data_IF_160251605026
#
_entry.id   IF_160251605026
#
_cell.length_a   1.000
_cell.length_b   1.000
_cell.length_c   1.000
_cell.angle_alpha   90.00
_cell.angle_beta   90.00
_cell.angle_gamma   90.00
#
_symmetry.space_group_name_H-M   'P 1'
#
loop_
_entity.id
_entity.type
_entity.pdbx_description
1 polymer ?
#
# COMPACT_ATOMS: atom_id res chain seq x y z
N UNK A 1 -2.37 21.37 -18.66
CA UNK A 1 -1.71 20.85 -17.49
C UNK A 1 -1.15 19.56 -17.93
N UNK A 2 0.17 19.63 -18.01
CA UNK A 2 1.00 17.77 -17.88
C UNK A 2 2.09 17.70 -16.82
N UNK A 3 2.12 17.03 -16.17
CA UNK A 3 2.98 16.29 -14.97
C UNK A 3 3.76 15.02 -15.60
N UNK A 4 5.32 14.63 -15.41
CA UNK A 4 5.67 13.95 -15.66
C UNK A 4 6.72 12.98 -14.91
N UNK A 5 6.21 12.06 -14.49
CA UNK A 5 6.79 11.64 -13.36
C UNK A 5 7.51 10.14 -13.40
N UNK A 6 8.60 10.08 -12.48
CA UNK A 6 9.67 8.88 -13.05
C UNK A 6 9.25 7.90 -12.60
N UNK A 7 8.73 6.82 -13.36
CA UNK A 7 8.78 5.35 -13.01
C UNK A 7 8.27 5.02 -11.60
N UNK A 8 6.76 5.37 -11.47
CA UNK A 8 6.00 5.15 -10.63
C UNK A 8 5.73 3.99 -9.88
N UNK A 9 6.10 3.81 -8.09
CA UNK A 9 6.13 2.64 -7.31
C UNK A 9 5.04 2.04 -6.67
N UNK A 10 4.63 1.03 -6.80
CA UNK A 10 3.20 0.61 -5.52
C UNK A 10 3.61 -0.60 -4.88
N UNK A 11 4.06 0.21 -3.03
CA UNK A 11 4.52 -0.42 -2.70
C UNK A 11 3.12 -1.27 -1.68
N UNK A 12 2.48 -1.61 -2.00
CA UNK A 12 1.68 -2.32 -1.50
C UNK A 12 0.49 -2.71 -2.00
N UNK A 13 0.27 -3.96 -3.29
CA UNK A 13 -0.89 -4.15 -4.08
C UNK A 13 -0.92 -6.06 -3.79
N UNK A 14 -2.16 -6.17 -4.23
CA UNK A 14 -2.74 -7.63 -4.13
C UNK A 14 -3.25 -7.79 -5.41
N UNK A 15 -2.27 -9.28 -5.97
CA UNK A 15 -2.39 -9.17 -7.76
C UNK A 15 -3.23 -10.87 -7.29
N UNK A 16 -3.48 -11.30 -6.53
CA UNK A 16 -4.76 -12.34 -6.43
C UNK A 16 -3.37 -13.56 -7.19
N UNK A 17 -4.68 -14.61 -7.27
CA UNK A 17 -4.36 -15.78 -8.20
C UNK A 17 -5.53 -16.22 -8.97
N UNK A 18 -5.07 -17.21 -10.45
CA UNK A 18 -5.68 -17.61 -11.56
C UNK A 18 -6.52 -16.37 -12.06
N UNK A 19 -7.54 -16.55 -12.38
CA UNK A 19 -8.34 -15.70 -13.90
C UNK A 19 -8.33 -14.45 -12.94
N UNK A 20 -8.85 -14.42 -11.61
CA UNK A 20 -8.55 -12.70 -11.43
C UNK A 20 -7.24 -12.19 -11.05
N UNK A 21 -6.06 -12.86 -11.11
CA UNK A 21 -4.69 -12.62 -11.57
C UNK A 21 -4.61 -12.17 -13.18
N UNK A 22 -4.95 -12.63 -13.74
CA UNK A 22 -4.79 -12.20 -15.50
C UNK A 22 -5.59 -10.93 -15.80
N UNK A 23 -6.76 -10.46 -14.98
CA UNK A 23 -7.57 -9.37 -15.15
C UNK A 23 -6.30 -8.23 -14.62
N UNK A 24 -6.17 -8.59 -13.58
CA UNK A 24 -6.01 -7.02 -12.20
C UNK A 24 -4.35 -6.88 -12.78
N UNK A 25 -3.35 -8.15 -12.99
CA UNK A 25 -2.21 -7.60 -13.36
C UNK A 25 -1.74 -7.19 -14.20
N UNK A 26 -2.23 -6.53 -14.97
CA UNK A 26 -1.89 -5.33 -16.81
C UNK A 26 -2.63 -4.44 -15.86
N UNK A 27 -3.33 -4.47 -14.99
CA UNK A 27 -3.63 -2.68 -14.76
C UNK A 27 -2.79 -2.21 -13.26
N UNK A 28 -2.12 -3.09 -12.61
CA UNK A 28 -0.58 -2.42 -12.63
C UNK A 28 0.07 -1.03 -13.20
N UNK A 29 0.50 -1.66 -14.74
CA UNK A 29 1.05 -0.83 -15.75
C UNK A 29 -0.16 0.23 -16.43
N UNK A 30 -1.72 -0.02 -16.49
CA UNK A 30 -2.11 0.81 -17.09
C UNK A 30 -2.95 1.95 -16.16
N UNK A 31 -2.32 1.40 -14.90
CA UNK A 31 -2.76 2.84 -13.84
C UNK A 31 -1.51 3.56 -13.21
N UNK A 32 -0.66 3.41 -14.31
CA UNK A 32 0.51 3.73 -14.56
C UNK A 32 1.65 3.77 -13.71
N UNK A 33 2.03 2.18 -13.20
CA UNK A 33 2.92 2.01 -12.13
C UNK A 33 3.71 1.00 -13.49
N UNK A 34 5.22 1.21 -12.45
CA UNK A 34 6.01 0.65 -13.48
C UNK A 34 6.81 -0.65 -12.16
N UNK A 35 6.60 -0.43 -10.84
CA UNK A 35 7.45 -1.58 -9.93
C UNK A 35 5.88 -1.70 -9.00
N UNK A 36 5.59 -2.99 -8.41
CA UNK A 36 4.83 -3.83 -7.94
C UNK A 36 5.26 -4.01 -6.52
N UNK A 37 4.91 -3.71 -5.21
CA UNK A 37 5.32 -4.63 -3.74
C UNK A 37 4.06 -5.82 -3.81
N UNK A 38 4.30 -7.13 -3.78
CA UNK A 38 3.37 -7.86 -4.10
C UNK A 38 3.26 -8.82 -2.52
N UNK A 39 2.00 -8.44 -1.96
CA UNK A 39 1.54 -9.19 -0.96
C UNK A 39 0.71 -10.34 -0.77
N UNK A 40 1.42 -11.16 -0.39
CA UNK A 40 1.34 -12.58 0.22
C UNK A 40 0.45 -13.61 0.65
N UNK A 41 -0.90 -12.61 0.85
CA UNK A 41 -1.80 -13.35 1.75
C UNK A 41 -2.55 -14.48 0.87
N UNK A 42 -2.47 -14.88 -0.21
CA UNK A 42 -2.90 -15.90 -1.12
C UNK A 42 -3.85 -17.16 -0.41
N UNK A 43 -4.11 -18.20 -1.35
CA UNK A 43 -4.54 -19.11 -0.56
C UNK A 43 -4.25 -20.43 -1.42
N UNK A 44 -3.28 -21.07 -0.76
CA UNK A 44 -2.07 -20.92 0.13
C UNK A 44 -1.62 -19.90 0.46
N UNK A 45 -1.15 -19.37 1.79
CA UNK A 45 -0.22 -18.08 1.33
C UNK A 45 0.84 -18.17 1.24
N UNK A 46 1.74 -17.18 0.99
CA UNK A 46 3.72 -17.47 0.44
C UNK A 46 4.62 -17.40 1.21
N UNK A 47 4.76 -18.55 1.56
CA UNK A 47 5.51 -18.54 2.93
C UNK A 47 6.91 -19.04 2.82
N UNK A 48 7.08 -19.68 1.64
CA UNK A 48 8.89 -19.87 1.35
C UNK A 48 9.23 -18.94 0.09
N UNK A 49 10.89 -19.33 -0.13
CA UNK A 49 10.81 -18.49 -1.09
C UNK A 49 10.77 -19.25 -2.61
N UNK A 50 10.59 -20.11 -2.29
CA UNK A 50 10.42 -21.20 -3.91
C UNK A 50 8.89 -20.90 -4.09
N UNK A 51 7.97 -20.96 -3.60
CA UNK A 51 6.42 -20.37 -3.59
C UNK A 51 5.99 -18.62 -4.57
N UNK A 52 6.95 -17.95 -3.00
CA UNK A 52 7.21 -16.55 -3.65
C UNK A 52 8.19 -16.58 -5.27
N UNK A 53 8.78 -17.06 -5.89
CA UNK A 53 9.53 -16.84 -6.97
C UNK A 53 8.63 -17.61 -8.08
N UNK A 54 7.63 -18.73 -7.94
CA UNK A 54 6.79 -19.42 -8.76
C UNK A 54 5.81 -18.21 -8.71
N UNK A 55 5.18 -17.58 -7.49
CA UNK A 55 4.32 -16.41 -7.87
C UNK A 55 4.90 -15.51 -8.79
N UNK A 56 6.01 -14.84 -8.55
CA UNK A 56 6.77 -13.93 -9.59
C UNK A 56 6.49 -14.30 -11.00
N UNK A 57 7.22 -15.24 -11.11
CA UNK A 57 7.25 -15.96 -12.70
C UNK A 57 5.88 -15.80 -13.09
N UNK A 58 4.56 -16.43 -12.65
CA UNK A 58 3.33 -16.13 -12.59
C UNK A 58 2.68 -14.84 -13.36
N UNK A 59 3.65 -13.75 -12.62
CA UNK A 59 2.96 -12.55 -12.15
C UNK A 59 3.67 -12.19 -13.65
N UNK A 60 5.48 -12.40 -13.79
CA UNK A 60 6.02 -11.76 -15.26
C UNK A 60 5.02 -12.78 -16.64
N UNK A 61 4.84 -13.69 -16.34
CA UNK A 61 4.00 -14.39 -17.38
C UNK A 61 2.78 -13.54 -18.31
N UNK A 62 1.88 -12.90 -17.31
CA UNK A 62 0.87 -11.84 -17.43
C UNK A 62 1.34 -10.78 -17.89
N UNK A 63 2.15 -10.11 -16.97
CA UNK A 63 2.71 -8.41 -17.59
C UNK A 63 4.53 -8.57 -17.32
N UNK A 64 4.91 -8.68 -18.45
CA UNK A 64 6.70 -9.02 -18.14
C UNK A 64 7.34 -7.23 -18.12
N UNK A 65 6.48 -6.24 -18.19
CA UNK A 65 7.04 -4.89 -18.31
C UNK A 65 7.24 -3.96 -16.79
N UNK A 66 6.70 -5.19 -15.65
CA UNK A 66 6.48 -4.21 -14.16
C UNK A 66 7.05 -4.84 -13.67
N UNK A 67 8.07 -4.54 -12.80
CA UNK A 67 9.21 -4.64 -11.77
C UNK A 67 8.50 -5.64 -10.59
N UNK A 68 8.20 -6.73 -10.21
CA UNK A 68 7.53 -7.04 -9.56
C UNK A 68 8.59 -7.30 -7.77
N UNK A 69 7.98 -6.81 -6.97
CA UNK A 69 9.10 -6.78 -5.40
C UNK A 69 8.45 -8.15 -4.46
N UNK A 70 8.86 -9.23 -3.84
CA UNK A 70 8.18 -10.26 -3.95
C UNK A 70 8.21 -10.03 -1.81
N UNK A 71 6.99 -10.59 -1.50
CA UNK A 71 6.95 -10.74 0.05
C UNK A 71 6.76 -12.51 0.55
N UNK A 72 7.09 -12.42 1.97
CA UNK A 72 6.84 -13.18 2.60
C UNK A 72 5.78 -13.63 3.42
N UNK A 73 4.83 -14.48 3.89
CA UNK A 73 3.60 -14.32 4.72
C UNK A 73 4.88 -14.64 5.98
N UNK A 74 4.22 -13.58 7.31
CA UNK A 74 5.02 -13.81 8.48
C UNK A 74 3.77 -15.35 9.11
N UNK A 75 4.31 -16.41 9.28
CA UNK A 75 3.84 -17.74 9.94
C UNK A 75 4.42 -18.67 10.86
N UNK A 76 4.14 -19.52 11.41
CA UNK A 76 5.00 -20.01 12.39
C UNK A 76 5.78 -21.07 12.21
N UNK A 77 5.78 -21.22 10.61
CA UNK A 77 6.44 -22.19 9.73
C UNK A 77 7.41 -21.35 9.08
N UNK A 78 7.59 -20.10 9.21
CA UNK A 78 9.08 -19.15 8.80
C UNK A 78 10.35 -19.42 9.97
N UNK A 79 11.14 -19.52 8.81
CA UNK A 79 12.61 -19.57 9.81
C UNK A 79 13.55 -18.79 9.73
N UNK A 80 14.46 -18.24 10.89
CA UNK A 80 16.03 -17.47 10.36
C UNK A 80 16.53 -18.04 8.96
N UNK A 81 16.60 -19.25 8.42
CA UNK A 81 17.34 -19.82 7.33
C UNK A 81 16.36 -19.66 6.07
N UNK A 82 15.23 -19.41 6.50
CA UNK A 82 14.18 -19.49 5.05
C UNK A 82 14.50 -17.62 4.97
N UNK A 83 14.20 -16.80 5.61
CA UNK A 83 14.84 -16.05 5.18
C UNK A 83 15.85 -15.21 5.10
N UNK A 84 17.19 -16.33 5.42
CA UNK A 84 18.39 -15.71 4.74
C UNK A 84 18.30 -16.20 3.25
N UNK A 85 17.76 -17.72 2.66
CA UNK A 85 17.80 -18.30 1.63
C UNK A 85 16.66 -16.73 0.80
N UNK A 86 15.71 -16.33 1.08
CA UNK A 86 14.83 -15.44 0.83
C UNK A 86 15.73 -14.05 0.53
N UNK A 87 16.21 -13.78 0.80
CA UNK A 87 17.14 -12.71 1.03
C UNK A 87 18.17 -12.93 -0.13
N UNK A 88 18.89 -13.99 -0.47
CA UNK A 88 20.06 -14.13 -1.54
C UNK A 88 18.87 -14.80 -2.89
N UNK A 89 17.19 -14.78 -2.75
CA UNK A 89 16.65 -15.12 -3.91
C UNK A 89 16.02 -13.71 -4.59
N UNK A 90 16.67 -11.85 -3.61
CA UNK A 90 16.32 -11.15 -3.93
C UNK A 90 14.47 -11.04 -3.59
N UNK A 91 14.58 -11.39 -2.79
CA UNK A 91 12.63 -11.46 -1.87
C UNK A 91 13.06 -10.29 -0.67
N UNK A 92 12.01 -9.12 -1.32
CA UNK A 92 12.61 -7.53 -0.44
C UNK A 92 12.38 -7.76 0.92
N UNK A 93 10.66 -8.54 1.81
CA UNK A 93 10.63 -8.20 2.96
C UNK A 93 9.61 -9.74 3.54
N UNK A 94 8.62 -9.38 4.43
CA UNK A 94 7.85 -10.13 5.34
C UNK A 94 6.82 -9.49 5.75
N UNK A 95 5.75 -9.67 5.41
CA UNK A 95 4.40 -9.41 5.67
C UNK A 95 3.73 -9.80 6.52
N UNK A 96 3.23 -9.46 7.57
CA UNK A 96 2.80 -9.19 9.25
C UNK A 96 0.94 -9.51 9.05
N UNK A 97 0.37 -10.37 9.19
CA UNK A 97 -1.05 -10.19 9.51
C UNK A 97 -1.41 -10.44 11.20
N UNK A 98 -2.43 -9.32 11.50
CA UNK A 98 -2.48 -10.36 12.49
C UNK A 98 -3.74 -11.06 12.35
N UNK A 99 -3.68 -12.14 13.51
CA UNK A 99 -5.04 -13.82 13.44
C UNK A 99 -6.44 -12.82 12.92
N UNK A 100 -6.83 -13.28 12.07
CA UNK A 100 -8.36 -12.91 11.81
C UNK A 100 -8.77 -11.75 11.35
N UNK A 101 -7.71 -10.69 11.32
CA UNK A 101 -8.01 -9.40 11.46
C UNK A 101 -8.63 -8.99 9.80
N UNK A 102 -8.12 -9.51 8.32
CA UNK A 102 -8.22 -9.23 7.28
C UNK A 102 -8.64 -10.30 6.53
N UNK A 103 -8.32 -10.25 5.16
CA UNK A 103 -8.70 -11.12 4.23
C UNK A 103 -7.56 -11.78 4.22
N UNK A 104 -7.52 -13.51 4.53
CA UNK A 104 -6.87 -14.66 4.23
C UNK A 104 -5.68 -14.73 5.61
N UNK A 105 -5.99 -13.87 6.62
CA UNK A 105 -5.20 -13.71 7.74
C UNK A 105 -5.46 -14.58 9.13
N UNK A 106 -6.30 -15.93 8.60
CA UNK A 106 -6.76 -17.02 9.60
C UNK A 106 -4.78 -17.56 10.24
N UNK A 107 -3.91 -17.66 9.22
CA UNK A 107 -2.76 -18.19 9.86
C UNK A 107 -2.09 -17.36 10.37
N UNK A 108 -2.20 -15.88 10.72
CA UNK A 108 -1.97 -14.70 11.11
C UNK A 108 -1.60 -14.72 12.35
N UNK A 109 -0.23 -13.61 12.82
CA UNK A 109 0.11 -13.87 14.14
C UNK A 109 -0.53 -13.29 15.38
N UNK A 110 -0.33 -13.93 16.97
CA UNK A 110 -0.97 -13.34 17.88
C UNK A 110 0.10 -12.74 18.99
N UNK A 111 1.21 -13.23 18.49
CA UNK A 111 2.58 -12.64 19.21
C UNK A 111 3.90 -12.28 18.58
N UNK A 112 4.59 -11.23 18.59
CA UNK A 112 5.29 -10.54 18.08
C UNK A 112 6.80 -11.50 18.29
N UNK A 113 6.52 -11.58 20.09
CA UNK A 113 8.42 -12.20 20.72
C UNK A 113 8.53 -13.19 19.76
N UNK A 114 7.59 -14.19 19.66
CA UNK A 114 8.09 -15.79 19.26
C UNK A 114 8.78 -15.16 17.95
N UNK A 115 8.66 -14.10 17.19
CA UNK A 115 9.24 -14.34 15.67
C UNK A 115 10.34 -13.11 16.04
N UNK A 116 10.77 -12.83 16.96
CA UNK A 116 11.91 -12.24 17.33
C UNK A 116 13.04 -12.59 16.82
N UNK A 117 14.23 -14.02 16.50
CA UNK A 117 15.00 -14.89 15.56
C UNK A 117 14.48 -14.54 14.39
N UNK A 118 13.52 -14.32 13.79
CA UNK A 118 12.90 -13.91 12.26
C UNK A 118 13.39 -12.71 12.35
N UNK A 119 13.36 -11.75 12.98
CA UNK A 119 13.59 -10.00 12.83
C UNK A 119 15.07 -9.58 12.79
N UNK A 120 15.62 -10.81 13.84
CA UNK A 120 17.01 -10.72 13.59
C UNK A 120 17.52 -11.13 12.41
N UNK A 121 17.54 -11.95 11.56
CA UNK A 121 17.65 -12.42 10.48
C UNK A 121 17.25 -11.51 9.62
N UNK A 122 15.90 -10.83 9.85
CA UNK A 122 15.42 -9.58 8.55
C UNK A 122 16.79 -8.79 8.49
N UNK A 123 17.13 -8.17 9.85
CA UNK A 123 17.62 -7.13 10.21
C UNK A 123 18.96 -7.33 9.54
N UNK A 124 19.20 -8.32 9.82
CA UNK A 124 20.95 -8.94 8.96
C UNK A 124 20.95 -8.84 7.75
N UNK A 125 19.99 -9.25 6.95
CA UNK A 125 19.88 -9.00 5.77
C UNK A 125 19.27 -8.23 4.77
N UNK A 126 18.94 -6.81 5.72
CA UNK A 126 18.16 -5.52 5.31
C UNK A 126 17.17 -6.25 4.19
N UNK A 127 16.23 -7.04 5.03
CA UNK A 127 14.85 -6.94 4.44
C UNK A 127 13.94 -5.78 5.24
N UNK A 128 12.76 -5.93 4.70
CA UNK A 128 11.47 -5.03 4.91
C UNK A 128 10.38 -5.87 5.99
N UNK A 129 10.07 -5.20 7.55
CA UNK A 129 9.14 -5.99 7.50
C UNK A 129 8.21 -5.12 7.98
N UNK A 130 6.83 -5.77 7.10
CA UNK A 130 5.34 -4.97 6.55
C UNK A 130 4.33 -5.14 7.61
N UNK A 131 3.78 -3.94 8.77
CA UNK A 131 2.89 -4.43 9.42
C UNK A 131 1.48 -4.03 9.21
N UNK A 132 0.51 -5.32 9.03
CA UNK A 132 -0.80 -4.56 8.65
C UNK A 132 -1.63 -3.72 10.81
N UNK A 133 -1.02 -2.75 10.45
CA UNK A 133 -1.11 -2.00 11.80
C UNK A 133 -2.65 -2.05 12.78
N UNK A 134 -3.10 -3.46 13.11
CA UNK A 134 -4.42 -3.51 13.52
C UNK A 134 -4.08 -4.37 14.28
N UNK A 135 -5.02 -4.61 16.16
CA UNK A 135 -4.97 -5.21 16.78
C UNK A 135 -6.89 -6.24 16.26
N UNK A 136 -6.89 -7.63 16.06
CA UNK A 136 -7.97 -7.96 16.27
C UNK A 136 -9.10 -7.46 17.44
N UNK A 137 -10.54 -7.25 17.08
CA UNK A 137 -11.54 -6.93 17.85
C UNK A 137 -11.61 -7.53 19.08
N UNK A 138 -11.90 -6.96 20.15
CA UNK A 138 -11.72 -7.68 21.64
C UNK A 138 -12.32 -6.80 22.30
N UNK A 139 -13.95 -7.49 22.65
CA UNK A 139 -14.74 -6.60 23.72
C UNK A 139 -14.72 -6.43 24.83
N UNK A 140 -14.04 -7.14 25.41
CA UNK A 140 -13.28 -7.10 26.81
C UNK A 140 -12.23 -5.84 27.10
N UNK A 141 -11.61 -6.17 25.89
CA UNK A 141 -10.23 -4.46 26.21
C UNK A 141 -10.89 -3.42 25.51
N UNK A 142 -12.68 -3.81 25.17
CA UNK A 142 -13.11 -2.38 24.39
C UNK A 142 -11.85 -1.86 23.09
N UNK A 143 -11.49 -2.85 21.98
CA UNK A 143 -10.56 -3.07 21.13
C UNK A 143 -12.08 -3.15 20.01
N UNK A 144 -11.84 -2.27 19.49
CA UNK A 144 -13.01 -2.28 18.04
C UNK A 144 -12.47 -1.65 16.94
N UNK A 145 -13.14 -2.10 15.44
CA UNK A 145 -12.66 -1.71 14.15
C UNK A 145 -11.84 -0.13 14.00
N UNK A 146 -12.71 0.98 15.34
CA UNK A 146 -12.16 2.06 14.61
C UNK A 146 -10.91 2.80 15.60
N UNK A 147 -10.78 1.84 16.96
CA UNK A 147 -9.70 2.06 17.57
C UNK A 147 -8.09 0.87 17.36
N UNK A 148 -9.00 0.11 16.83
CA UNK A 148 -7.56 -1.30 16.31
C UNK A 148 -6.35 -0.45 16.26
N UNK A 149 -6.32 0.31 15.13
CA UNK A 149 -5.11 0.90 14.46
C UNK A 149 -4.21 1.24 15.71
N UNK A 150 -4.46 2.65 16.01
CA UNK A 150 -4.47 2.75 17.42
C UNK A 150 -3.80 2.12 18.86
N UNK A 151 -4.31 1.40 18.90
CA UNK A 151 -4.32 0.08 19.70
C UNK A 151 -3.00 -0.64 19.52
N UNK A 152 -2.74 -0.69 18.17
CA UNK A 152 -1.69 -1.50 17.37
C UNK A 152 0.21 -0.81 17.90
N UNK A 153 -0.18 0.58 17.80
CA UNK A 153 1.32 1.41 17.97
C UNK A 153 2.29 0.66 18.45
N UNK A 154 1.78 0.68 20.03
CA UNK A 154 2.53 0.10 21.10
C UNK A 154 3.90 -0.97 20.83
N UNK A 155 2.89 -1.76 19.83
CA UNK A 155 3.74 -2.84 19.22
C UNK A 155 4.82 -2.54 18.23
N UNK A 156 4.39 -1.32 17.46
CA UNK A 156 5.23 -0.72 16.75
C UNK A 156 6.62 -0.37 17.18
N UNK A 157 6.16 0.34 18.31
CA UNK A 157 7.38 1.29 19.10
C UNK A 157 8.18 0.30 20.00
N UNK A 158 7.65 -0.97 20.47
CA UNK A 158 8.14 -2.25 20.91
C UNK A 158 9.56 -2.65 19.76
N UNK A 159 8.68 -3.21 18.69
CA UNK A 159 9.49 -3.10 17.75
C UNK A 159 10.57 -2.85 17.34
N UNK A 160 10.49 -1.56 17.03
CA UNK A 160 11.64 -0.63 16.45
C UNK A 160 12.60 -0.48 17.73
N UNK A 161 11.98 -0.15 19.29
CA UNK A 161 12.72 -0.45 20.27
C UNK A 161 13.88 -1.62 20.21
N UNK A 162 13.30 -2.57 20.18
CA UNK A 162 14.02 -4.47 20.20
C UNK A 162 15.04 -4.19 19.12
N UNK A 163 14.94 -3.61 17.73
CA UNK A 163 14.99 -4.15 16.58
C UNK A 163 15.53 -3.01 15.84
N UNK A 164 16.08 -1.83 16.27
CA UNK A 164 16.17 -0.19 15.70
C UNK A 164 17.10 -0.05 14.36
N UNK A 165 18.06 -1.47 13.96
CA UNK A 165 17.97 -1.71 12.22
C UNK A 165 17.45 -1.90 11.10
N UNK A 166 16.40 -2.54 12.07
CA UNK A 166 15.49 -3.69 10.99
C UNK A 166 14.67 -2.41 10.49
N UNK A 167 14.22 -1.90 8.80
CA UNK A 167 13.14 -1.39 8.24
C UNK A 167 11.82 -1.84 8.32
N UNK A 168 11.19 -1.42 8.82
CA UNK A 168 9.77 -1.41 9.23
C UNK A 168 8.90 -0.73 8.25
N UNK A 169 7.67 -1.00 7.72
CA UNK A 169 6.73 -0.05 7.42
C UNK A 169 5.65 -0.49 7.87
N UNK A 170 4.94 0.45 8.77
CA UNK A 170 3.44 0.82 8.70
C UNK A 170 2.72 0.59 7.46
N UNK A 171 2.33 -0.31 7.44
CA UNK A 171 0.77 -0.21 5.84
C UNK A 171 -0.33 0.45 6.14
N UNK A 172 -1.03 1.04 5.12
CA UNK A 172 -2.17 1.67 5.10
C UNK A 172 -2.86 2.53 5.88
N UNK A 173 -1.78 3.39 6.62
CA UNK A 173 -2.30 3.93 7.89
C UNK A 173 -3.57 5.21 8.32
N UNK A 174 -4.44 5.32 9.11
CA UNK A 174 -5.76 5.48 8.34
C UNK A 174 -6.11 6.96 9.91
N UNK A 175 -4.75 6.80 10.81
CA UNK A 175 -5.06 7.37 11.94
C UNK A 175 -4.22 8.87 12.07
N UNK A 176 -4.24 9.33 12.60
CA UNK A 176 -3.40 10.93 13.08
C UNK A 176 -2.46 10.07 14.13
N UNK A 177 -2.94 9.42 15.20
CA UNK A 177 -1.82 8.55 16.12
C UNK A 177 -1.02 7.32 15.19
N UNK A 178 -1.29 7.11 13.89
CA UNK A 178 -0.04 6.56 13.42
C UNK A 178 0.81 7.04 12.09
N UNK A 179 0.31 8.22 12.20
CA UNK A 179 1.06 9.44 11.68
C UNK A 179 2.31 9.64 12.89
N UNK A 180 1.74 9.68 13.96
CA UNK A 180 2.88 10.69 15.31
C UNK A 180 3.43 9.22 15.90
N UNK A 181 2.94 7.83 15.61
CA UNK A 181 3.86 6.77 16.38
C UNK A 181 5.43 7.01 14.83
N UNK A 182 4.94 6.69 14.03
CA UNK A 182 5.88 6.59 12.97
C UNK A 182 6.81 7.84 12.85
N UNK A 183 6.80 9.17 12.98
CA UNK A 183 6.87 10.22 13.25
C UNK A 183 8.45 10.50 14.18
N UNK A 184 7.50 9.85 15.67
CA UNK A 184 8.53 9.07 16.62
C UNK A 184 9.40 8.22 16.44
N UNK A 185 9.26 7.20 15.59
CA UNK A 185 10.74 6.57 15.19
C UNK A 185 11.85 7.35 14.89
N UNK A 186 12.66 6.38 14.40
CA UNK A 186 13.78 6.41 13.71
C UNK A 186 13.67 6.55 11.99
N UNK A 187 14.57 6.32 11.22
CA UNK A 187 14.59 6.44 9.87
C UNK A 187 14.28 5.32 9.09
N UNK A 188 14.96 4.36 10.16
CA UNK A 188 14.15 2.66 9.90
C UNK A 188 12.48 2.76 10.01
N UNK A 189 12.12 3.18 10.38
CA UNK A 189 10.27 3.41 9.85
C UNK A 189 10.18 3.89 9.33
N UNK A 190 9.10 3.85 8.26
CA UNK A 190 8.11 3.97 7.09
C UNK A 190 6.52 4.09 7.31
N UNK A 191 6.07 4.54 6.66
CA UNK A 191 4.39 4.20 6.17
C UNK A 191 4.06 4.39 5.00
N UNK A 192 3.36 3.62 4.49
CA UNK A 192 2.42 3.38 3.58
C UNK A 192 1.07 3.92 3.86
N UNK A 193 0.47 5.01 2.77
CA UNK A 193 -0.88 5.80 2.87
C UNK A 193 -1.73 5.51 1.36
N UNK A 194 -2.90 4.77 1.11
CA UNK A 194 -3.45 4.64 0.36
C UNK A 194 -4.13 5.80 -0.54
N UNK A 195 -4.33 5.37 -1.72
CA UNK A 195 -5.50 7.02 -2.39
C UNK A 195 -6.75 7.05 -1.64
N UNK A 196 -7.12 5.88 -1.04
CA UNK A 196 -8.36 5.74 -0.80
C UNK A 196 -8.83 6.43 0.76
N UNK A 197 -7.89 6.09 1.72
CA UNK A 197 -7.63 6.82 2.46
C UNK A 197 -7.64 7.95 2.89
N UNK A 198 -6.91 9.25 1.99
CA UNK A 198 -6.49 10.08 1.31
C UNK A 198 -8.37 10.96 1.40
N UNK A 199 -9.23 10.03 1.03
CA UNK A 199 -10.27 10.82 0.37
C UNK A 199 -11.12 10.38 1.33
N UNK A 200 -11.84 8.69 2.15
CA UNK A 200 -12.72 7.63 2.78
C UNK A 200 -12.59 8.72 3.94
N UNK A 201 -13.60 8.64 4.75
CA UNK A 201 -13.92 8.90 6.23
C UNK A 201 -15.30 7.06 6.48
N UNK A 202 -15.53 7.28 7.77
CA UNK A 202 -16.69 6.76 8.27
C UNK A 202 -17.63 6.86 7.33
N UNK A 203 -18.02 8.11 6.87
CA UNK A 203 -19.61 8.55 6.58
C UNK A 203 -19.67 7.53 5.15
N UNK A 204 -18.56 8.09 4.63
CA UNK A 204 -17.92 7.34 2.72
C UNK A 204 -18.16 5.60 2.58
N UNK A 205 -18.02 5.04 3.47
CA UNK A 205 -17.83 3.36 4.19
C UNK A 205 -18.80 3.00 5.43
N UNK A 206 -19.38 3.15 5.28
CA UNK A 206 -20.76 2.80 6.21
C UNK A 206 -22.17 2.91 5.84
N UNK A 207 -22.09 2.01 5.37
CA UNK A 207 -23.58 1.00 4.34
C UNK A 207 -23.22 1.50 3.03
N UNK A 208 -21.77 1.58 2.85
CA UNK A 208 -21.52 1.18 0.87
C UNK A 208 -20.04 0.54 1.05
N UNK A 209 -20.72 -0.90 0.63
CA UNK A 209 -19.80 -1.91 1.26
C UNK A 209 -18.39 -1.74 -0.02
N UNK A 210 -18.43 -1.21 -1.35
CA UNK A 210 -17.56 -1.13 -2.00
C UNK A 210 -16.23 -0.30 -1.82
N UNK A 211 -16.60 0.47 -0.64
CA UNK A 211 -15.63 1.37 -0.08
C UNK A 211 -15.13 0.45 1.26
N UNK A 212 -15.69 -0.37 1.66
CA UNK A 212 -15.24 -1.30 3.26
C UNK A 212 -13.66 -1.95 2.59
N UNK A 213 -12.71 -1.34 3.32
CA UNK A 213 -11.68 -1.95 3.20
C UNK A 213 -11.02 -2.14 5.06
N UNK A 214 -9.79 -3.18 5.14
CA UNK A 214 -9.77 -3.48 6.39
C UNK A 214 -7.89 -2.40 6.85
N UNK A 215 -7.29 -1.60 7.31
CA UNK A 215 -8.22 -1.21 8.01
C UNK A 215 -9.37 -0.34 7.12
N UNK A 216 -10.69 0.19 7.93
CA UNK A 216 -11.47 0.95 7.39
C UNK A 216 -11.07 2.67 7.61
N UNK A 217 -11.28 3.50 6.79
CA UNK A 217 -11.26 5.46 7.16
C UNK A 217 -11.43 5.50 8.62
N UNK A 218 -11.09 6.45 8.86
CA UNK A 218 -11.72 6.32 10.07
C UNK A 218 -12.46 8.38 10.13
N UNK A 219 -11.90 8.83 10.88
CA UNK A 219 -12.97 10.40 11.20
C UNK A 219 -12.23 11.42 10.00
N UNK A 220 -12.94 12.64 9.60
CA UNK A 220 -12.10 13.52 9.16
C UNK A 220 -10.65 14.19 9.55
N UNK A 221 -10.69 14.17 11.09
CA UNK A 221 -9.62 14.70 11.27
C UNK A 221 -8.22 13.67 11.46
N UNK A 222 -8.75 12.82 11.27
CA UNK A 222 -7.50 11.45 11.14
C UNK A 222 -6.93 11.48 9.49
N UNK A 223 -8.03 11.73 8.35
CA UNK A 223 -8.05 11.42 7.23
C UNK A 223 -7.59 13.27 6.74
N UNK A 224 -7.36 14.14 7.64
CA UNK A 224 -6.76 15.87 7.35
C UNK A 224 -4.79 15.35 8.12
N UNK A 225 -4.78 14.44 8.81
CA UNK A 225 -3.60 14.15 9.11
C UNK A 225 -2.55 13.09 7.88
N UNK A 226 -3.25 12.49 7.44
CA UNK A 226 -2.44 11.86 6.11
C UNK A 226 -2.43 13.11 5.43
N UNK A 227 -3.60 13.51 4.63
CA UNK A 227 -3.15 15.02 3.96
C UNK A 227 -1.83 15.71 4.38
N UNK A 228 -1.68 15.90 5.39
CA UNK A 228 -1.34 16.77 6.12
C UNK A 228 0.30 16.49 5.98
N UNK A 229 0.67 14.96 6.60
CA UNK A 229 1.97 14.96 6.00
C UNK A 229 2.55 14.48 4.85
N UNK A 230 1.73 14.33 3.82
CA UNK A 230 2.04 14.63 2.27
C UNK A 230 2.68 15.93 2.12
N UNK A 231 1.88 16.92 2.26
CA UNK A 231 2.19 18.19 2.00
C UNK A 231 3.06 18.67 2.95
N UNK A 232 3.36 18.40 3.89
CA UNK A 232 4.42 18.65 5.27
C UNK A 232 6.28 18.55 4.31
N UNK A 233 6.56 19.96 4.09
CA UNK A 233 7.90 20.04 3.55
C UNK A 233 8.72 19.49 5.12
N UNK A 234 10.13 19.47 4.97
CA UNK A 234 10.88 19.44 5.92
C UNK A 234 11.58 20.59 6.16
N UNK A 235 11.29 21.78 7.06
CA UNK A 235 12.01 23.05 7.43
C UNK A 235 13.48 22.66 7.98
N UNK A 236 14.15 23.14 6.88
CA UNK A 236 15.22 23.23 7.52
C UNK A 236 15.24 23.71 9.26
N UNK A 237 15.77 23.34 10.41
CA UNK A 237 15.63 23.60 11.49
C UNK A 237 16.46 24.70 11.89
N UNK A 238 17.24 25.88 10.45
CA UNK A 238 17.90 26.87 10.92
C UNK A 238 17.01 28.12 10.53
N UNK A 239 16.14 27.94 9.87
CA UNK A 239 15.25 29.26 9.98
C UNK A 239 15.23 30.43 9.22
N UNK A 240 15.95 30.28 7.79
CA UNK A 240 16.62 30.85 6.82
C UNK A 240 15.14 31.16 5.35
N UNK A 241 14.69 32.33 5.80
CA UNK A 241 14.01 32.97 4.56
C UNK A 241 14.41 32.67 3.24
N UNK A 242 14.63 32.13 1.97
CA UNK A 242 14.66 32.17 1.06
C UNK A 242 14.01 32.62 0.06
N UNK A 243 14.10 33.57 0.05
CA UNK A 243 12.95 33.94 -1.51
C UNK A 243 13.93 33.53 -2.60
N UNK A 244 12.94 32.45 -2.93
CA UNK A 244 13.59 31.56 -4.57
C UNK A 244 13.69 29.90 -4.00
N UNK A 245 13.22 29.53 -3.25
CA UNK A 245 12.93 27.68 -2.93
C UNK A 245 11.51 27.07 -3.35
N UNK A 246 12.64 26.17 -4.42
CA UNK A 246 11.67 24.63 -4.44
C UNK A 246 10.74 24.59 -3.39
N UNK A 247 9.41 24.09 -3.43
CA UNK A 247 8.88 23.73 -2.45
C UNK A 247 9.59 22.72 -1.70
N UNK A 248 9.86 22.54 -0.39
CA UNK A 248 10.38 21.67 0.31
C UNK A 248 9.68 20.30 -0.19
N UNK A 249 10.55 19.06 0.25
CA UNK A 249 9.63 17.54 -0.38
C UNK A 249 8.38 17.57 0.84
N UNK A 250 7.76 16.53 0.80
CA UNK A 250 7.17 15.63 1.65
C UNK A 250 7.76 14.97 2.68
N UNK A 251 6.99 14.40 3.64
CA UNK A 251 7.93 13.94 4.75
C UNK A 251 8.27 12.47 4.06
N UNK A 252 9.32 12.37 3.99
CA UNK A 252 10.40 11.14 3.14
C UNK A 252 9.73 9.59 3.33
N UNK A 253 9.39 9.35 5.05
CA UNK A 253 9.05 8.00 5.45
C UNK A 253 7.39 8.37 4.87
N UNK A 254 6.59 8.75 4.23
CA UNK A 254 5.64 8.41 3.84
C UNK A 254 5.34 8.66 2.34
N UNK A 255 5.20 7.33 1.73
CA UNK A 255 4.30 7.08 0.41
C UNK A 255 3.51 5.59 -0.16
N UNK A 256 2.97 6.09 -1.09
CA UNK A 256 2.42 5.17 -1.83
C UNK A 256 2.18 3.72 -1.64
N UNK A 257 1.50 3.35 -1.02
CA UNK A 257 1.20 1.75 -1.22
C UNK A 257 -0.12 1.75 -0.98
N UNK A 258 -1.09 1.23 -2.18
CA UNK A 258 -2.35 1.51 -2.94
C UNK A 258 -3.25 0.67 -2.47
N UNK A 259 -2.89 -0.81 -1.36
CA UNK A 259 -3.68 -1.51 -0.76
C UNK A 259 -4.77 -1.96 -1.95
N UNK A 260 -4.42 -1.90 -3.31
CA UNK A 260 -5.21 -2.36 -4.25
C UNK A 260 -6.14 -3.89 -4.00
N UNK A 261 -7.27 -4.33 -3.48
CA UNK A 261 -7.36 -5.36 -3.04
C UNK A 261 -8.83 -6.02 -3.84
N UNK A 262 -8.86 -6.30 -5.20
CA UNK A 262 -9.81 -6.41 -6.07
C UNK A 262 -10.61 -7.91 -5.22
N UNK A 263 -11.80 -7.25 -5.25
CA UNK A 263 -12.61 -8.85 -5.36
C UNK A 263 -13.61 -8.75 -5.93
N UNK A 264 -14.42 -10.39 -6.47
CA UNK A 264 -15.46 -10.21 -7.25
C UNK A 264 -16.87 -9.50 -6.38
N UNK A 265 -17.34 -8.89 -7.33
CA UNK A 265 -18.39 -8.00 -6.70
C UNK A 265 -19.51 -8.81 -6.20
N UNK A 266 -20.20 -10.10 -6.54
CA UNK A 266 -21.01 -10.46 -5.03
C UNK A 266 -20.24 -10.33 -4.19
N UNK A 267 -19.34 -10.92 -3.51
CA UNK A 267 -18.02 -11.13 -2.42
C UNK A 267 -18.28 -9.61 -1.72
N UNK A 268 -18.21 -8.50 -2.76
CA UNK A 268 -18.71 -7.21 -2.15
C UNK A 268 -20.14 -7.10 -1.53
N UNK A 269 -21.12 -7.58 -1.87
CA UNK A 269 -22.98 -6.82 -2.14
C UNK A 269 -22.91 -8.25 -1.07
N UNK A 270 -23.37 -8.26 0.41
CA UNK A 270 -24.37 -8.64 1.23
C UNK A 270 -25.74 -9.17 0.70
N UNK A 271 -26.17 -10.56 -0.07
CA UNK A 271 -27.30 -10.78 0.00
C UNK A 271 -27.88 -11.88 0.73
N UNK A 272 -26.55 -11.68 1.33
CA UNK A 272 -27.24 -13.16 2.58
C UNK A 272 -27.02 -12.44 4.07
N UNK A 273 -28.06 -12.31 4.90
CA UNK A 273 -27.21 -11.89 6.13
C UNK A 273 -25.99 -12.62 7.49
N UNK A 274 -25.79 -13.81 6.40
CA UNK A 274 -24.76 -14.88 6.84
C UNK A 274 -23.29 -14.40 6.22
N UNK A 275 -23.21 -13.59 5.12
CA UNK A 275 -22.43 -13.36 4.09
C UNK A 275 -21.40 -12.09 4.75
N UNK A 276 -20.59 -12.27 5.13
CA UNK A 276 -19.52 -10.48 5.37
C UNK A 276 -19.35 -9.66 3.93
N UNK A 277 -18.83 -8.55 4.05
CA UNK A 277 -18.36 -7.95 3.09
C UNK A 277 -16.90 -8.12 2.91
N UNK A 278 -16.29 -8.51 1.92
CA UNK A 278 -15.19 -8.79 1.39
C UNK A 278 -14.16 -7.47 2.13
N UNK A 279 -13.19 -7.37 2.34
CA UNK A 279 -12.49 -6.30 2.72
C UNK A 279 -11.60 -6.15 1.43
N UNK A 280 -11.29 -4.77 0.46
CA UNK A 280 -10.79 -4.32 -0.02
C UNK A 280 -11.15 -3.23 -0.71
N UNK A 281 -10.56 -2.14 -1.41
CA UNK A 281 -10.55 -0.95 -2.54
C UNK A 281 -10.04 -1.36 -3.68
N UNK A 282 -10.87 -1.17 -4.87
CA UNK A 282 -9.68 -1.87 -6.16
C UNK A 282 -9.54 -0.58 -6.75
N UNK A 283 -8.22 -0.35 -6.59
CA UNK A 283 -7.67 1.42 -7.38
C UNK A 283 -6.96 1.43 -8.55
N UNK A 284 -6.09 0.01 -8.76
CA UNK A 284 -5.02 -0.04 -9.52
C UNK A 284 -5.45 0.63 -11.49
N UNK A 285 -6.48 -0.04 -11.69
CA UNK A 285 -6.70 0.26 -13.28
C UNK A 285 -6.44 2.12 -13.38
N UNK A 286 -6.63 2.78 -12.61
CA UNK A 286 -6.66 4.11 -12.91
C UNK A 286 -5.56 4.84 -11.10
N UNK A 287 -4.76 4.48 -10.48
CA UNK A 287 -4.39 4.77 -9.82
C UNK A 287 -3.37 5.97 -9.93
N UNK A 288 -2.65 6.02 -10.69
CA UNK A 288 -1.36 7.52 -10.66
C UNK A 288 -2.63 8.40 -11.26
N UNK A 289 -3.56 8.46 -12.14
CA UNK A 289 -5.00 9.72 -12.33
C UNK A 289 -5.21 9.81 -10.77
N UNK A 290 -5.65 9.21 -10.41
CA UNK A 290 -6.52 8.91 -9.28
C UNK A 290 -5.44 10.05 -8.23
N UNK A 291 -4.61 9.26 -7.78
CA UNK A 291 -3.82 9.88 -7.11
C UNK A 291 -3.57 11.32 -7.25
N UNK A 292 -3.33 11.51 -8.53
CA UNK A 292 -3.28 13.22 -8.71
C UNK A 292 -4.50 14.17 -9.05
N UNK A 293 -5.26 13.25 -8.92
CA UNK A 293 -6.94 14.16 -8.85
C UNK A 293 -6.94 14.26 -7.22
N UNK A 294 -6.90 13.29 -6.40
CA UNK A 294 -7.02 13.47 -4.80
C UNK A 294 -5.85 14.72 -3.96
N UNK A 295 -4.52 14.20 -4.62
CA UNK A 295 -4.08 15.68 -4.24
C UNK A 295 -4.15 16.92 -4.77
N UNK A 296 -4.97 17.29 -6.28
CA UNK A 296 -5.32 18.14 -6.57
C UNK A 296 -6.17 19.03 -5.46
N UNK A 297 -6.97 17.83 -4.76
CA UNK A 297 -8.44 18.16 -4.74
C UNK A 297 -8.14 19.15 -3.67
N UNK A 298 -6.84 18.91 -2.80
CA UNK A 298 -6.65 19.52 -1.17
C UNK A 298 -5.11 20.17 -1.22
N UNK A 299 -4.55 20.94 -2.20
CA UNK A 299 -3.37 21.72 -2.95
C UNK A 299 -2.12 20.64 -2.59
N UNK A 300 -2.13 19.56 -2.57
CA UNK A 300 -0.82 18.72 -2.56
C UNK A 300 -0.46 18.11 -3.89
N UNK A 301 -0.89 18.65 -4.92
CA UNK A 301 0.10 17.79 -6.26
C UNK A 301 1.30 17.83 -6.78
N UNK A 302 1.77 19.16 -6.09
CA UNK A 302 3.11 19.25 -6.05
C UNK A 302 4.56 18.20 -5.56
N UNK A 303 3.31 17.41 -4.57
CA UNK A 303 4.26 16.34 -3.72
C UNK A 303 3.95 15.45 -4.81
N UNK A 304 3.25 14.75 -5.84
CA UNK A 304 2.68 13.90 -6.52
C UNK A 304 4.23 12.93 -6.59
N UNK A 305 5.23 13.14 -7.16
CA UNK A 305 6.51 12.33 -7.64
C UNK A 305 7.15 11.90 -6.42
N UNK A 306 7.26 12.82 -5.18
CA UNK A 306 7.78 12.18 -4.48
C UNK A 306 6.90 11.13 -3.72
N UNK A 307 5.49 11.30 -3.82
CA UNK A 307 4.68 10.05 -2.91
C UNK A 307 4.92 8.90 -3.53
N UNK A 308 4.85 9.07 -4.91
CA UNK A 308 4.18 7.64 -5.65
C UNK A 308 5.34 7.12 -6.52
N UNK A 309 7.02 8.05 -6.21
CA UNK A 309 8.42 7.47 -6.99
C UNK A 309 9.01 7.34 -5.65
N UNK A 310 9.46 8.26 -5.69
CA UNK A 310 11.18 8.82 -4.64
C UNK A 310 11.18 8.75 -3.65
N UNK A 311 10.15 8.56 -2.49
CA UNK A 311 9.95 8.37 -1.40
C UNK A 311 10.39 6.90 -0.76
N UNK A 312 9.08 6.10 -1.52
CA UNK A 312 8.94 4.69 -1.55
C UNK A 312 10.59 3.72 -2.19
N UNK A 313 10.95 4.26 -3.24
CA UNK A 313 12.08 4.11 -4.27
C UNK A 313 12.99 3.75 -3.05
N UNK A 314 13.71 5.22 -2.54
CA UNK A 314 14.71 5.01 -1.66
C UNK A 314 14.66 4.74 -0.37
N UNK A 315 13.00 4.44 0.29
CA UNK A 315 13.08 3.68 1.10
C UNK A 315 13.24 2.03 1.30
N UNK A 316 12.82 1.33 -0.08
CA UNK A 316 13.06 -0.02 -0.38
C UNK A 316 14.78 -0.14 -1.08
N UNK A 317 15.28 0.88 -1.09
CA UNK A 317 16.58 0.97 -2.37
C UNK A 317 16.55 0.55 -3.44
N UNK A 318 15.96 1.33 -3.97
CA UNK A 318 15.04 0.59 -5.76
C UNK A 318 15.30 2.28 -6.53
N UNK A 319 16.60 3.02 -6.13
CA UNK A 319 16.86 4.34 -6.75
C UNK A 319 17.07 4.21 -7.84
N UNK A 320 15.99 4.98 -8.89
CA UNK A 320 16.25 4.84 -10.24
C UNK A 320 17.73 5.47 -10.65
N UNK A 321 18.90 4.39 -11.36
CA UNK A 321 19.85 4.82 -11.94
C UNK A 321 19.31 5.87 -12.99
N UNK A 322 20.14 6.52 -13.37
CA UNK A 322 20.51 8.10 -13.96
C UNK A 322 19.76 7.81 -15.33
N UNK A 323 20.26 6.80 -15.87
CA UNK A 323 19.81 5.99 -17.41
C UNK A 323 18.57 5.40 -17.08
N UNK A 324 17.54 5.02 -16.17
CA UNK A 324 16.42 4.63 -15.93
C UNK A 324 15.38 5.47 -15.63
N UNK A 325 15.78 6.94 -15.41
CA UNK A 325 15.50 8.18 -15.20
C UNK A 325 14.50 8.14 -16.64
N UNK A 326 14.59 7.77 -17.61
CA UNK A 326 14.31 8.44 -18.74
C UNK A 326 12.86 7.84 -19.35
N UNK A 327 12.68 7.04 -18.06
CA UNK A 327 10.82 5.75 -18.06
C UNK A 327 10.10 6.57 -17.07
N UNK A 328 9.21 8.07 -17.90
CA UNK A 328 8.22 8.61 -17.70
C UNK A 328 6.82 8.04 -17.97
N UNK A 329 5.87 8.33 -16.69
CA UNK A 329 4.51 7.83 -17.16
C UNK A 329 3.89 9.93 -16.93
N UNK A 330 3.52 10.62 -18.08
CA UNK A 330 3.01 11.41 -17.93
C UNK A 330 1.60 11.68 -18.09
N UNK A 331 1.29 12.33 -17.16
CA UNK A 331 0.29 12.76 -16.78
C UNK A 331 -0.53 14.13 -17.74
N UNK A 332 -2.05 14.05 -18.20
CA UNK A 332 -2.33 15.46 -18.75
C UNK A 332 -4.12 15.39 -18.22
N UNK A 333 -3.87 17.23 -17.53
CA UNK A 333 -5.34 17.10 -17.12
C UNK A 333 -6.30 17.02 -17.98
N UNK A 334 -7.16 16.69 -17.85
CA UNK A 334 -8.55 16.77 -18.85
C UNK A 334 -9.74 17.34 -18.31
N UNK A 335 -9.71 18.76 -18.55
CA UNK A 335 -10.92 19.80 -17.82
C UNK A 335 -12.36 18.97 -17.61
N UNK A 336 -12.55 18.51 -18.67
CA UNK A 336 -14.05 17.67 -18.36
C UNK A 336 -14.38 16.49 -17.62
N UNK A 337 -12.80 16.04 -17.56
CA UNK A 337 -13.11 14.84 -16.60
C UNK A 337 -12.95 13.73 -17.93
N UNK A 338 -12.72 12.12 -17.25
CA UNK A 338 -13.49 10.82 -17.98
C UNK A 338 -13.96 10.09 -17.02
N UNK A 339 -14.79 9.21 -17.42
CA UNK A 339 -15.63 8.18 -16.22
C UNK A 339 -14.05 7.14 -16.38
N UNK A 340 -14.56 6.82 -15.17
CA UNK A 340 -13.97 5.46 -14.42
C UNK A 340 -15.00 4.57 -15.12
N UNK A 341 -14.28 3.49 -15.59
CA UNK A 341 -14.79 2.31 -15.93
C UNK A 341 -16.14 1.66 -15.01
N UNK A 342 -17.13 1.22 -15.26
CA UNK A 342 -18.02 0.74 -13.76
C UNK A 342 -18.01 -0.28 -13.25
N UNK A 343 -17.06 -1.29 -14.62
CA UNK A 343 -16.40 -2.61 -13.62
C UNK A 343 -15.30 -3.10 -14.95
N UNK A 344 -14.89 -4.21 -14.42
CA UNK A 344 -13.91 -4.96 -15.32
C UNK A 344 -14.61 -6.37 -15.45
N UNK A 345 -14.38 -7.11 -16.38
CA UNK A 345 -15.05 -8.72 -16.56
C UNK A 345 -13.88 -9.38 -15.97
N UNK A 346 -14.12 -10.82 -15.66
CA UNK A 346 -12.73 -11.62 -15.08
C UNK A 346 -13.22 -13.15 -16.16
N UNK A 347 -13.03 -13.91 -16.75
CA UNK A 347 -12.88 -14.72 -17.93
C UNK A 347 -13.62 -16.19 -17.06
N UNK A 348 -14.04 -16.49 -15.51
CA UNK A 348 -14.65 -16.56 -15.14
C UNK A 348 -16.58 -16.29 -15.37
N UNK A 349 -16.91 -15.28 -15.36
CA UNK A 349 -17.94 -14.88 -16.13
C UNK A 349 -18.48 -13.60 -14.65
N UNK A 350 -17.68 -13.36 -13.40
CA UNK A 350 -17.92 -12.12 -12.44
C UNK A 350 -16.89 -11.14 -12.41
N UNK A 351 -17.47 -10.17 -12.23
CA UNK A 351 -16.71 -8.94 -12.55
C UNK A 351 -16.19 -8.47 -10.77
N UNK A 352 -15.25 -7.14 -11.50
CA UNK A 352 -14.63 -6.48 -10.55
C UNK A 352 -15.33 -5.06 -10.41
N UNK A 353 -14.94 -4.19 -9.49
CA UNK A 353 -15.42 -2.60 -9.38
C UNK A 353 -14.25 -1.93 -9.16
N UNK A 354 -13.92 -1.13 -9.91
CA UNK A 354 -12.87 -0.10 -9.19
C UNK A 354 -13.90 0.94 -8.07
N UNK A 355 -12.53 1.12 -7.37
CA UNK A 355 -12.96 2.45 -7.07
C UNK A 355 -13.51 3.61 -7.36
N UNK A 356 -14.30 4.05 -7.20
CA UNK A 356 -15.14 5.57 -7.81
C UNK A 356 -15.67 5.25 -9.19
N UNK A 357 -15.34 3.67 -9.40
CA UNK A 357 -16.35 3.42 -10.89
C UNK A 357 -17.68 4.52 -11.10
N UNK A 358 -17.85 4.55 -12.73
CA UNK A 358 -18.55 5.71 -13.18
C UNK A 358 -18.57 7.28 -12.71
N UNK A 359 -17.56 7.72 -11.42
CA UNK A 359 -17.61 9.14 -11.44
C UNK A 359 -16.36 9.58 -12.60
N UNK A 360 -16.33 10.83 -12.63
CA UNK A 360 -15.27 11.83 -13.18
C UNK A 360 -14.01 11.78 -12.54
N UNK A 361 -12.94 11.93 -13.25
CA UNK A 361 -11.74 12.03 -12.65
C UNK A 361 -10.94 13.03 -14.24
N UNK A 362 -9.90 14.12 -13.06
CA UNK A 362 -9.71 14.89 -13.83
C UNK A 362 -8.21 15.01 -14.83
N UNK A 363 -7.50 14.15 -14.63
CA UNK A 363 -6.10 13.66 -14.94
C UNK A 363 -6.52 11.95 -15.73
N UNK A 364 -5.41 11.73 -16.96
CA UNK A 364 -5.59 10.66 -17.65
C UNK A 364 -3.49 10.63 -17.86
N UNK A 365 -3.29 9.82 -18.07
CA UNK A 365 -2.14 9.00 -18.15
C UNK A 365 -2.61 9.16 -20.40
N UNK A 366 -1.05 10.27 -20.51
CA UNK A 366 -0.85 10.22 -21.93
C UNK A 366 -0.01 8.62 -22.61
N UNK A 367 -0.74 8.29 -23.58
CA UNK A 367 -0.03 7.30 -23.89
C UNK A 367 1.52 6.99 -24.63
N UNK A 368 2.58 7.08 -24.17
CA UNK A 368 4.04 7.51 -25.01
C UNK A 368 3.64 6.63 -26.44
N UNK A 369 4.08 7.27 -27.37
CA UNK A 369 3.62 6.96 -28.72
C UNK A 369 5.63 6.84 -28.92
#
# INVERSE_FOLDING_TARGET
MEISIPSPADFHVHLRQGTLSELVTPHVRQGGFQLAYIMPNLKPPVTTTEQALAYKESLQKIDPNVEYLMTLYLSPSLTPEEIHKAAKAGIVGVKSYPRGVTTNSDGGIESYETYYPIFEAMQENDMVLNLHGEIPSDAEKNIHIINAEPSFLPHLLKLHKAFPKLRIVLEHATTRAAVEAVKSCGPTVACTITAHHLFLTVDDWAGQSFNYCKPVAKFPDDREALRAVIKEGIYDLFGAIHIDVKPLPGHPRFFLGSDSAPHPSHTKSTSTPDQGCAAGVYTSPVLLPLVAHVLESYGALGRLEDFVSTFGRKFYKRELAVETSAKKVTLKQVPEGFKIQESYDIASGENVVPFWAGKDIRWKIVEER
#
